data_IF_613248178681
#
_entry.id   IF_613248178681
#
_cell.length_a   1.000
_cell.length_b   1.000
_cell.length_c   1.000
_cell.angle_alpha   90.00
_cell.angle_beta   90.00
_cell.angle_gamma   90.00
#
_symmetry.space_group_name_H-M   'P 1'
#
loop_
_entity.id
_entity.type
_entity.pdbx_description
1 polymer ?
#
# COMPACT_ATOMS: atom_id res chain seq x y z
N UNK A 1 -4.80 -11.83 4.08
CA UNK A 1 -5.46 -10.94 2.31
C UNK A 1 -3.52 -10.15 2.06
N UNK A 2 -3.43 -10.38 0.46
CA UNK A 2 -1.97 -10.19 0.03
C UNK A 2 -2.08 -9.39 -0.95
N UNK A 3 -1.48 -8.13 -1.45
CA UNK A 3 -1.47 -7.92 -2.49
C UNK A 3 -0.13 -7.57 -3.15
N UNK A 4 -0.15 -8.58 -4.51
CA UNK A 4 1.09 -8.45 -5.56
C UNK A 4 1.05 -7.70 -6.34
N UNK A 5 2.15 -6.65 -6.21
CA UNK A 5 2.51 -5.54 -6.90
C UNK A 5 3.68 -6.64 -8.27
N UNK A 6 2.76 -6.61 -9.36
CA UNK A 6 3.86 -7.09 -10.70
C UNK A 6 4.74 -5.99 -11.61
N UNK A 7 5.84 -6.26 -10.95
CA UNK A 7 6.68 -5.37 -12.07
C UNK A 7 7.00 -6.15 -13.60
N UNK A 8 7.07 -6.15 -14.37
CA UNK A 8 7.28 -6.13 -15.81
C UNK A 8 8.50 -7.31 -15.89
N UNK A 9 9.27 -7.33 -14.90
CA UNK A 9 10.41 -7.97 -14.24
C UNK A 9 10.10 -8.77 -13.02
N UNK A 10 9.13 -9.26 -12.45
CA UNK A 10 8.37 -10.41 -12.13
C UNK A 10 8.80 -10.19 -10.17
N UNK A 11 9.26 -8.73 -9.61
CA UNK A 11 8.98 -8.24 -8.30
C UNK A 11 7.42 -8.79 -8.17
N UNK A 12 7.22 -9.64 -6.95
CA UNK A 12 6.30 -9.59 -6.48
C UNK A 12 6.40 -9.27 -5.11
N UNK A 13 6.36 -7.99 -4.83
CA UNK A 13 6.39 -8.03 -2.90
C UNK A 13 4.65 -8.20 -2.37
N UNK A 14 4.90 -8.83 -1.09
CA UNK A 14 3.64 -9.17 -0.22
C UNK A 14 3.50 -8.30 0.99
N UNK A 15 2.46 -7.81 0.72
CA UNK A 15 2.34 -6.90 1.61
C UNK A 15 1.29 -7.21 2.41
N UNK A 16 1.72 -6.80 4.06
CA UNK A 16 0.78 -7.30 4.94
C UNK A 16 0.55 -6.34 5.97
N UNK A 17 -0.49 -5.89 6.54
CA UNK A 17 -0.30 -5.16 8.14
C UNK A 17 -1.06 -5.24 9.00
N UNK A 18 -0.44 -7.16 9.10
CA UNK A 18 -0.83 -7.74 10.39
C UNK A 18 0.09 -7.88 11.57
N UNK A 19 1.48 -7.50 11.11
CA UNK A 19 2.32 -7.24 11.83
C UNK A 19 3.50 -6.15 11.55
N UNK A 20 4.46 -5.96 12.53
CA UNK A 20 5.49 -4.45 12.44
C UNK A 20 5.80 -4.67 11.01
N UNK A 21 6.33 -5.59 10.89
CA UNK A 21 7.71 -6.14 9.46
C UNK A 21 6.39 -5.34 8.33
N UNK A 22 5.11 -5.94 8.36
CA UNK A 22 4.46 -5.89 7.11
C UNK A 22 3.76 -4.11 6.97
N UNK A 23 3.76 -3.47 8.15
CA UNK A 23 3.70 -2.35 8.76
C UNK A 23 5.07 -1.34 7.79
N UNK A 24 6.13 -2.20 7.84
CA UNK A 24 7.29 -1.11 7.38
C UNK A 24 7.46 -1.40 5.80
N UNK A 25 7.17 -2.55 5.33
CA UNK A 25 7.05 -2.45 4.40
C UNK A 25 5.81 -1.71 3.47
N UNK A 26 4.78 -1.66 3.98
CA UNK A 26 3.75 -0.86 3.73
C UNK A 26 4.49 0.56 3.43
N UNK A 27 5.05 1.13 4.73
CA UNK A 27 5.29 2.35 4.15
C UNK A 27 6.69 2.36 3.39
N UNK A 28 7.43 1.73 3.28
CA UNK A 28 8.48 1.66 2.12
C UNK A 28 7.59 2.13 0.59
N UNK A 29 6.54 1.36 0.57
CA UNK A 29 6.15 1.27 -0.75
C UNK A 29 5.30 2.44 -0.95
N UNK A 30 4.67 3.51 0.43
CA UNK A 30 4.33 4.47 0.37
C UNK A 30 5.15 5.67 -0.33
N UNK A 31 6.33 5.34 0.04
CA UNK A 31 7.70 6.62 -0.46
C UNK A 31 7.85 6.02 -1.31
N UNK A 32 7.92 4.80 -2.38
CA UNK A 32 8.27 4.50 -3.80
C UNK A 32 6.97 5.21 -4.26
N UNK A 33 5.51 5.24 -4.14
CA UNK A 33 4.76 5.60 -4.63
C UNK A 33 4.24 6.93 -4.67
N UNK A 34 5.00 7.80 -3.85
CA UNK A 34 4.95 9.02 -3.41
C UNK A 34 3.22 9.06 -2.74
N UNK A 35 3.09 8.08 -2.11
CA UNK A 35 1.52 8.41 -1.10
C UNK A 35 1.58 8.43 0.04
N UNK A 36 0.44 9.09 0.61
CA UNK A 36 0.28 9.05 2.19
C UNK A 36 0.56 8.16 2.97
N UNK A 37 1.56 8.12 3.89
CA UNK A 37 1.49 6.72 4.46
C UNK A 37 0.23 6.74 5.72
N UNK A 38 0.59 8.11 6.43
CA UNK A 38 -0.60 8.00 7.63
C UNK A 38 -1.92 8.08 7.14
N UNK A 39 -2.23 8.09 5.74
CA UNK A 39 -3.97 8.26 5.74
C UNK A 39 -3.63 6.35 5.10
N UNK A 40 -2.91 5.70 4.32
CA UNK A 40 -2.99 4.45 4.21
C UNK A 40 -3.14 3.78 5.49
N UNK A 41 -2.45 4.17 6.39
CA UNK A 41 -2.81 3.17 7.39
C UNK A 41 -3.87 3.44 8.52
N UNK A 42 -4.36 4.86 8.31
CA UNK A 42 -6.06 5.19 8.89
C UNK A 42 -6.63 4.31 7.98
N UNK A 43 -6.74 4.02 6.70
CA UNK A 43 -7.61 3.01 6.09
C UNK A 43 -7.57 1.50 6.42
N UNK A 44 -6.24 1.24 6.12
CA UNK A 44 -5.95 -0.31 6.99
C UNK A 44 -6.66 -0.36 8.42
N UNK A 45 -6.61 0.59 9.34
CA UNK A 45 -7.07 0.90 10.76
C UNK A 45 -8.81 0.73 10.84
N UNK A 46 -9.32 1.26 9.76
CA UNK A 46 -10.57 0.92 9.31
C UNK A 46 -11.33 -0.48 8.71
N UNK A 47 -10.39 -0.93 8.46
CA UNK A 47 -10.77 -2.23 7.81
C UNK A 47 -10.66 -2.73 6.62
N UNK A 48 -10.26 -1.69 6.06
CA UNK A 48 -9.66 -1.53 4.48
C UNK A 48 -8.19 -2.45 3.85
N UNK A 49 -8.17 -3.52 2.64
CA UNK A 49 -6.96 -3.87 2.39
C UNK A 49 -5.82 -3.08 2.07
N UNK A 50 -4.59 -3.68 2.29
CA UNK A 50 -3.69 -2.78 1.69
C UNK A 50 -3.43 -1.83 0.61
N UNK A 51 -4.19 -3.21 -0.29
CA UNK A 51 -4.42 -2.63 -2.00
C UNK A 51 -5.75 -1.78 -2.29
N UNK A 52 -6.70 -1.90 -1.07
CA UNK A 52 -7.83 -0.64 -1.30
C UNK A 52 -7.40 0.63 -0.56
N UNK A 53 -6.20 0.26 0.49
CA UNK A 53 -5.79 2.06 1.01
C UNK A 53 -5.21 2.75 -0.08
N UNK A 54 -4.07 1.78 -0.58
CA UNK A 54 -3.08 2.43 -1.53
C UNK A 54 -3.65 3.25 -3.01
N UNK A 55 -4.72 2.30 -3.65
CA UNK A 55 -5.06 2.57 -4.52
C UNK A 55 -5.69 4.28 -4.86
N UNK A 56 -6.63 3.61 -3.39
CA UNK A 56 -7.55 5.49 -2.73
C UNK A 56 -6.45 6.63 -3.08
N UNK A 57 -5.47 6.39 -2.38
CA UNK A 57 -4.24 7.61 -2.98
C UNK A 57 -3.65 7.81 -4.23
N UNK A 58 -3.70 6.19 -5.10
CA UNK A 58 -3.30 6.50 -5.93
C UNK A 58 -4.26 7.46 -6.74
N UNK A 59 -5.43 6.60 -7.07
CA UNK A 59 -6.46 7.40 -8.03
C UNK A 59 -6.63 8.96 -7.62
N UNK A 60 -6.71 9.32 -6.53
CA UNK A 60 -6.45 10.59 -5.96
C UNK A 60 -6.00 11.17 -6.70
N UNK A 61 -4.42 11.10 -7.62
CA UNK A 61 -2.93 11.57 -7.27
C UNK A 61 -3.50 11.49 -8.87
N UNK A 62 -3.94 10.77 -9.57
CA UNK A 62 -4.20 10.87 -10.82
C UNK A 62 -5.25 11.46 -11.41
N UNK A 63 -6.36 12.04 -11.05
CA UNK A 63 -7.57 12.65 -11.33
C UNK A 63 -7.25 13.97 -11.68
N UNK A 64 -6.45 13.93 -12.79
CA UNK A 64 -6.71 15.30 -13.50
C UNK A 64 -8.10 15.40 -14.50
#
# INVERSE_FOLDING_TARGET
MYLILKSNRGLHVQLSASDAEGLLNVAAMCRLLDVDYNGVRQRIFRGETVEQAIHHFLDKKGGE
#
